data_IF_900244719879
#
_entry.id   IF_900244719879
#
_cell.length_a   1.000
_cell.length_b   1.000
_cell.length_c   1.000
_cell.angle_alpha   90.00
_cell.angle_beta   90.00
_cell.angle_gamma   90.00
#
_symmetry.space_group_name_H-M   'P 1'
#
loop_
_entity.id
_entity.type
_entity.pdbx_description
1 polymer ?
#
# COMPACT_ATOMS: atom_id res chain seq x y z
N UNK A 1 -2.16 11.26 -0.49
CA UNK A 1 -2.78 10.52 -1.49
C UNK A 1 -3.98 9.49 -0.51
N UNK A 2 -4.82 9.68 -0.76
CA UNK A 2 -5.73 8.45 -0.21
C UNK A 2 -6.28 7.05 -0.76
N UNK A 3 -5.88 6.36 0.14
CA UNK A 3 -5.90 4.76 -0.53
C UNK A 3 -6.89 4.11 0.41
N UNK A 4 -7.43 3.06 -0.81
CA UNK A 4 -8.69 2.45 -0.11
C UNK A 4 -8.35 0.88 0.13
N UNK A 5 -8.40 0.62 1.65
CA UNK A 5 -7.82 -1.01 1.66
C UNK A 5 -8.35 -1.41 2.96
N UNK A 6 -9.25 -2.54 2.35
CA UNK A 6 -10.58 -3.50 2.79
C UNK A 6 -11.80 -2.72 3.20
N UNK A 7 -11.80 -1.59 1.73
CA UNK A 7 -12.90 -0.64 1.84
C UNK A 7 -12.71 0.08 2.75
N UNK A 8 -11.85 0.28 3.90
CA UNK A 8 -11.32 1.54 5.13
C UNK A 8 -10.64 2.72 3.76
N UNK A 9 -10.50 3.87 4.02
CA UNK A 9 -9.79 4.68 3.20
C UNK A 9 -8.98 5.28 4.31
N UNK A 10 -7.23 5.87 3.92
CA UNK A 10 -6.76 5.90 4.83
C UNK A 10 -5.66 7.25 3.86
N UNK A 11 -5.65 8.56 4.79
CA UNK A 11 -4.53 9.15 4.13
C UNK A 11 -3.11 9.01 4.35
N UNK A 12 -2.81 9.22 3.78
CA UNK A 12 -1.07 9.51 3.84
C UNK A 12 -0.45 10.17 2.69
N UNK A 13 0.50 11.14 3.81
CA UNK A 13 1.26 11.97 3.22
C UNK A 13 1.81 11.38 1.22
N UNK A 14 1.67 12.54 0.34
CA UNK A 14 1.78 12.79 -0.71
C UNK A 14 3.43 11.89 -0.92
N UNK A 15 4.54 11.72 -0.29
CA UNK A 15 5.86 11.16 -0.07
C UNK A 15 5.67 9.98 0.19
N UNK A 16 4.92 9.47 0.97
CA UNK A 16 4.78 8.25 1.61
C UNK A 16 4.51 7.17 0.46
N UNK A 17 5.82 6.23 0.68
CA UNK A 17 5.57 5.08 -0.96
C UNK A 17 4.89 3.79 -0.20
N UNK A 18 4.60 3.23 -1.01
CA UNK A 18 4.04 1.85 -0.92
C UNK A 18 4.51 0.74 0.37
N UNK A 19 5.48 0.43 0.43
CA UNK A 19 6.00 -0.26 1.73
C UNK A 19 6.29 -0.02 2.77
N UNK A 20 6.20 2.06 2.79
CA UNK A 20 6.24 2.18 3.77
C UNK A 20 4.75 1.92 4.39
N UNK A 21 3.39 2.46 3.25
CA UNK A 21 1.97 1.76 3.98
C UNK A 21 2.11 0.09 3.84
N UNK A 22 2.70 -0.50 3.34
CA UNK A 22 2.60 -2.07 3.54
C UNK A 22 3.62 -2.09 4.99
N UNK A 23 4.23 -1.22 5.78
CA UNK A 23 4.57 -1.89 6.92
C UNK A 23 3.38 -1.71 7.86
N UNK A 24 2.37 -0.82 8.33
CA UNK A 24 1.18 -0.43 9.05
C UNK A 24 0.28 -1.74 8.49
N UNK A 25 0.36 -2.48 8.03
CA UNK A 25 -0.73 -3.56 7.92
C UNK A 25 0.43 -4.89 8.04
N UNK A 26 1.80 -4.92 8.42
CA UNK A 26 2.21 -5.97 8.68
C UNK A 26 2.00 -6.79 9.56
N UNK A 27 1.04 -6.05 10.69
CA UNK A 27 0.70 -7.22 11.97
C UNK A 27 -0.59 -7.42 11.73
N UNK A 28 -1.94 -6.20 10.77
CA UNK A 28 -2.85 -7.37 10.66
C UNK A 28 -2.96 -8.84 9.35
N UNK A 29 -1.95 -8.71 8.39
CA UNK A 29 -1.62 -9.59 7.62
C UNK A 29 -0.19 -10.69 8.11
N UNK A 30 -0.55 -12.07 8.31
CA UNK A 30 0.67 -13.19 8.77
C UNK A 30 1.84 -13.16 7.67
N UNK A 31 1.40 -12.79 6.04
CA UNK A 31 2.07 -13.10 5.07
C UNK A 31 2.69 -11.66 4.67
N UNK A 32 3.87 -11.70 4.05
CA UNK A 32 4.92 -10.61 3.30
C UNK A 32 3.89 -9.91 2.10
N UNK A 33 3.20 -8.71 2.71
CA UNK A 33 3.18 -7.74 1.10
C UNK A 33 4.28 -7.67 0.80
N UNK A 34 4.13 -8.11 -1.47
CA UNK A 34 4.69 -7.90 -2.00
C UNK A 34 4.53 -7.26 -3.02
N UNK A 35 3.29 -6.58 -3.32
CA UNK A 35 2.43 -5.66 -4.54
C UNK A 35 1.49 -5.28 -4.04
N UNK A 36 1.15 -4.17 -4.74
CA UNK A 36 -0.09 -3.12 -4.42
C UNK A 36 -1.01 -3.37 -5.86
N UNK A 37 -2.45 -3.41 -5.92
CA UNK A 37 -3.22 -3.33 -7.40
C UNK A 37 -3.39 -1.73 -7.44
N UNK A 38 -3.08 -0.83 -8.21
CA UNK A 38 -3.47 0.32 -8.25
C UNK A 38 -4.08 0.83 -10.06
N UNK A 39 -4.85 1.06 -10.12
CA UNK A 39 -5.72 1.27 -11.21
C UNK A 39 -5.80 0.60 -12.18
N UNK A 40 -6.17 -0.98 -11.48
CA UNK A 40 -6.23 -1.83 -12.04
C UNK A 40 -5.25 -2.70 -12.52
N UNK A 41 -3.66 -2.36 -12.23
CA UNK A 41 -2.77 -2.56 -12.73
C UNK A 41 -1.84 -3.00 -11.35
N UNK A 42 -0.99 -4.21 -11.36
CA UNK A 42 -0.07 -4.72 -10.27
C UNK A 42 1.55 -3.93 -9.73
N UNK A 43 1.15 -3.58 -9.46
CA UNK A 43 2.60 -2.14 -9.39
C UNK A 43 3.43 -3.26 -7.80
N UNK A 44 4.84 -3.72 -8.02
CA UNK A 44 5.72 -3.53 -6.79
C UNK A 44 6.21 -2.77 -6.40
N UNK A 45 6.06 -2.90 -4.33
CA UNK A 45 6.23 -1.76 -3.58
C UNK A 45 7.24 -1.02 -3.85
N UNK A 46 8.14 -1.31 -4.59
CA UNK A 46 9.44 -1.10 -4.99
C UNK A 46 9.34 0.43 -5.48
N UNK A 47 8.39 0.20 -6.40
CA UNK A 47 7.96 1.26 -7.69
C UNK A 47 7.89 2.71 -7.08
N UNK A 48 8.74 3.45 -7.60
CA UNK A 48 8.70 4.98 -6.55
C UNK A 48 7.92 5.34 -8.33
N UNK A 49 6.91 5.68 -8.51
CA UNK A 49 5.66 6.94 -9.26
C UNK A 49 6.67 8.44 -8.67
#
# INVERSE_FOLDING_TARGET
MIIKIDGMSYDYPDSTTLEEISLDFKDMYPAKIVAAKLDNEIVELTTKK
#
